data_IF_059342964269
#
_entry.id   IF_059342964269
#
_cell.length_a   1.000
_cell.length_b   1.000
_cell.length_c   1.000
_cell.angle_alpha   90.00
_cell.angle_beta   90.00
_cell.angle_gamma   90.00
#
_symmetry.space_group_name_H-M   'P 1'
#
loop_
_entity.id
_entity.type
_entity.pdbx_description
1 polymer ?
2 non-polymer ?
3 non-polymer ?
4 water ?
#
# COMPACT_ATOMS: atom_id res chain seq x y z
N UNK A 17 7.25 -12.85 19.98
CA UNK A 17 6.49 -11.63 19.70
C UNK A 17 7.24 -10.66 18.75
N UNK A 18 6.50 -9.80 18.06
CA UNK A 18 7.05 -8.95 17.00
C UNK A 18 8.02 -7.99 17.57
N UNK A 19 9.20 -7.86 16.97
CA UNK A 19 10.26 -7.06 17.50
C UNK A 19 10.47 -5.80 16.69
N UNK A 20 9.42 -5.28 16.04
CA UNK A 20 9.61 -4.05 15.21
C UNK A 20 8.31 -3.26 15.35
N UNK A 21 8.28 -2.06 14.81
CA UNK A 21 7.05 -1.30 14.78
C UNK A 21 6.16 -1.79 13.62
N UNK A 22 4.89 -1.36 13.64
CA UNK A 22 3.96 -1.61 12.54
C UNK A 22 4.34 -0.72 11.36
N UNK A 23 5.38 -1.17 10.72
CA UNK A 23 6.17 -0.39 9.88
C UNK A 23 5.40 -0.20 8.56
N UNK A 24 4.50 -1.12 8.09
CA UNK A 24 3.83 -0.78 6.79
C UNK A 24 2.55 -0.01 7.14
N UNK A 25 2.46 1.27 6.83
CA UNK A 25 1.35 2.10 7.11
C UNK A 25 0.52 2.28 5.87
N UNK A 26 -0.78 2.20 6.02
CA UNK A 26 -1.71 2.37 4.92
C UNK A 26 -2.69 3.45 5.36
N UNK A 27 -2.83 4.50 4.58
CA UNK A 27 -3.71 5.61 5.01
C UNK A 27 -4.27 6.29 3.79
N UNK A 28 -5.17 7.24 3.96
CA UNK A 28 -5.83 7.89 2.83
C UNK A 28 -5.38 9.29 2.74
N UNK A 29 -5.15 9.76 1.52
CA UNK A 29 -4.90 11.20 1.19
C UNK A 29 -5.99 11.63 0.22
N UNK A 30 -6.16 12.96 0.19
CA UNK A 30 -7.19 13.56 -0.70
C UNK A 30 -6.70 13.61 -2.06
N UNK A 31 -7.68 13.35 -2.99
CA UNK A 31 -7.51 13.58 -4.40
C UNK A 31 -8.50 14.67 -4.78
N UNK A 32 -8.47 15.05 -6.03
CA UNK A 32 -9.44 16.08 -6.45
C UNK A 32 -10.79 15.56 -6.79
N UNK A 33 -11.73 16.45 -6.81
CA UNK A 33 -13.08 16.11 -7.17
C UNK A 33 -13.76 15.08 -6.24
N UNK A 34 -13.42 15.19 -4.99
CA UNK A 34 -14.06 14.36 -4.02
C UNK A 34 -13.59 12.95 -3.97
N UNK A 35 -12.57 12.61 -4.70
CA UNK A 35 -11.98 11.32 -4.64
C UNK A 35 -10.88 11.28 -3.65
N UNK A 36 -10.43 10.01 -3.37
CA UNK A 36 -9.36 9.77 -2.42
C UNK A 36 -8.34 8.83 -3.00
N UNK A 37 -7.21 8.74 -2.35
CA UNK A 37 -6.12 7.85 -2.72
C UNK A 37 -5.63 7.12 -1.48
N UNK A 38 -5.19 5.89 -1.68
CA UNK A 38 -4.62 5.05 -0.63
C UNK A 38 -3.10 5.10 -0.73
N UNK A 39 -2.42 5.42 0.37
CA UNK A 39 -0.99 5.49 0.42
C UNK A 39 -0.51 4.32 1.23
N UNK A 40 0.51 3.63 0.64
CA UNK A 40 1.22 2.52 1.41
C UNK A 40 2.69 3.00 1.58
N UNK A 41 3.03 3.17 2.83
CA UNK A 41 4.37 3.67 3.20
C UNK A 41 5.01 2.70 4.11
N UNK A 42 6.31 2.50 3.98
CA UNK A 42 7.04 1.60 4.88
C UNK A 42 7.58 0.32 4.32
N UNK A 43 7.19 -0.01 3.10
CA UNK A 43 7.82 -1.13 2.41
C UNK A 43 9.23 -0.69 2.03
N UNK A 44 10.23 -1.52 2.32
CA UNK A 44 11.64 -1.14 2.15
C UNK A 44 11.93 -1.02 0.63
N UNK A 45 12.11 0.21 0.21
CA UNK A 45 12.26 0.57 -1.17
C UNK A 45 13.64 0.12 -1.69
N UNK A 46 14.58 -0.11 -0.79
CA UNK A 46 15.91 -0.61 -1.19
C UNK A 46 15.84 -2.09 -1.56
N UNK A 47 15.14 -2.90 -0.79
CA UNK A 47 15.08 -4.27 -0.95
C UNK A 47 14.05 -4.67 -2.05
N UNK A 48 12.89 -3.97 -2.06
CA UNK A 48 11.78 -4.37 -2.96
C UNK A 48 11.49 -3.31 -3.96
N UNK A 49 10.97 -3.77 -5.09
CA UNK A 49 10.66 -2.87 -6.24
C UNK A 49 9.23 -2.35 -6.04
N UNK A 50 9.11 -1.12 -5.53
CA UNK A 50 7.77 -0.61 -5.31
C UNK A 50 6.98 -0.44 -6.58
N UNK A 51 7.63 -0.17 -7.73
CA UNK A 51 6.89 -0.08 -9.00
C UNK A 51 6.20 -1.35 -9.32
N UNK A 52 6.90 -2.46 -9.08
CA UNK A 52 6.34 -3.73 -9.35
C UNK A 52 5.14 -4.11 -8.46
N UNK A 53 5.36 -3.82 -7.20
CA UNK A 53 4.26 -4.04 -6.21
C UNK A 53 3.08 -3.16 -6.55
N UNK A 54 3.32 -1.92 -6.93
CA UNK A 54 2.21 -1.07 -7.37
C UNK A 54 1.49 -1.64 -8.54
N UNK A 55 2.24 -2.12 -9.53
CA UNK A 55 1.58 -2.71 -10.72
C UNK A 55 0.72 -3.86 -10.36
N UNK A 56 1.12 -4.76 -9.45
CA UNK A 56 0.41 -5.91 -9.05
C UNK A 56 -0.90 -5.47 -8.34
N UNK A 57 -0.77 -4.51 -7.43
CA UNK A 57 -1.98 -4.11 -6.69
C UNK A 57 -2.91 -3.41 -7.64
N UNK A 58 -2.45 -2.59 -8.54
CA UNK A 58 -3.26 -1.85 -9.60
C UNK A 58 -4.03 -2.89 -10.42
N UNK A 59 -3.40 -3.98 -10.76
CA UNK A 59 -4.06 -5.00 -11.57
C UNK A 59 -5.08 -5.72 -10.77
N UNK A 60 -4.84 -6.07 -9.50
CA UNK A 60 -5.75 -6.75 -8.69
C UNK A 60 -7.02 -5.92 -8.43
N UNK A 61 -6.84 -4.60 -8.25
CA UNK A 61 -7.96 -3.71 -7.92
C UNK A 61 -8.53 -3.01 -9.17
N UNK A 62 -7.94 -3.13 -10.35
CA UNK A 62 -8.31 -2.34 -11.60
C UNK A 62 -8.40 -0.89 -11.29
N UNK A 63 -7.37 -0.36 -10.68
CA UNK A 63 -7.34 1.06 -10.25
C UNK A 63 -6.10 1.73 -10.75
N UNK A 64 -5.99 3.01 -10.84
CA UNK A 64 -4.77 3.67 -11.09
C UNK A 64 -3.84 3.67 -9.91
N UNK A 65 -2.63 4.16 -10.16
CA UNK A 65 -1.68 4.34 -9.04
C UNK A 65 -0.28 4.49 -9.56
N UNK A 66 0.62 4.63 -8.62
CA UNK A 66 2.02 4.91 -8.94
C UNK A 66 2.87 4.51 -7.74
N UNK A 67 4.15 4.36 -7.94
CA UNK A 67 5.13 4.38 -6.92
C UNK A 67 5.94 5.64 -7.10
N UNK A 68 6.06 6.39 -6.02
CA UNK A 68 6.92 7.57 -6.03
C UNK A 68 7.34 8.00 -4.68
N UNK A 69 8.59 8.49 -4.57
CA UNK A 69 9.08 9.02 -3.31
C UNK A 69 8.95 8.02 -2.15
N UNK A 70 9.21 6.75 -2.44
CA UNK A 70 9.22 5.73 -1.43
C UNK A 70 7.87 5.22 -0.93
N UNK A 71 6.85 5.60 -1.68
CA UNK A 71 5.48 5.24 -1.31
C UNK A 71 4.73 4.71 -2.51
N UNK A 72 3.71 3.87 -2.29
CA UNK A 72 2.80 3.48 -3.34
C UNK A 72 1.51 4.27 -3.11
N UNK A 73 0.98 4.82 -4.20
CA UNK A 73 -0.29 5.54 -4.22
C UNK A 73 -1.25 4.85 -5.10
N UNK A 74 -2.43 4.55 -4.61
CA UNK A 74 -3.50 3.88 -5.36
C UNK A 74 -4.72 4.77 -5.46
N UNK A 75 -5.36 4.82 -6.62
CA UNK A 75 -6.62 5.54 -6.78
C UNK A 75 -7.74 4.84 -5.99
N UNK A 76 -8.42 5.57 -5.16
CA UNK A 76 -9.50 5.07 -4.32
C UNK A 76 -9.09 4.65 -2.97
N UNK A 77 -10.03 4.30 -2.12
CA UNK A 77 -9.80 3.84 -0.75
C UNK A 77 -9.87 2.32 -0.76
N UNK A 78 -8.67 1.67 -0.58
CA UNK A 78 -8.57 0.19 -0.61
C UNK A 78 -8.21 -0.37 0.67
N UNK A 79 -8.45 0.35 1.79
CA UNK A 79 -8.18 -0.14 3.10
C UNK A 79 -8.95 -1.40 3.40
N UNK A 80 -10.09 -1.61 2.76
CA UNK A 80 -10.90 -2.81 3.06
C UNK A 80 -10.16 -4.09 2.65
N UNK A 81 -9.33 -4.04 1.63
CA UNK A 81 -8.77 -5.24 1.05
C UNK A 81 -7.22 -5.23 1.18
N UNK A 82 -6.55 -4.19 1.65
CA UNK A 82 -5.11 -4.05 1.49
C UNK A 82 -4.35 -5.08 2.31
N UNK A 83 -4.81 -5.46 3.49
CA UNK A 83 -4.05 -6.47 4.28
C UNK A 83 -4.07 -7.79 3.54
N UNK A 84 -5.18 -8.22 2.97
CA UNK A 84 -5.26 -9.46 2.22
C UNK A 84 -4.38 -9.35 1.03
N UNK A 85 -4.41 -8.24 0.29
CA UNK A 85 -3.66 -8.17 -0.93
C UNK A 85 -2.18 -8.17 -0.65
N UNK A 86 -1.74 -7.46 0.38
CA UNK A 86 -0.30 -7.50 0.72
C UNK A 86 0.10 -8.85 1.24
N UNK A 87 -0.79 -9.53 1.92
CA UNK A 87 -0.47 -10.95 2.34
C UNK A 87 -0.38 -11.83 1.19
N UNK A 88 -1.07 -11.63 0.08
CA UNK A 88 -0.91 -12.43 -1.16
C UNK A 88 0.50 -12.22 -1.69
N UNK A 89 1.10 -11.06 -1.41
CA UNK A 89 2.46 -10.76 -1.79
C UNK A 89 3.47 -11.05 -0.69
N UNK A 90 3.04 -11.84 0.28
CA UNK A 90 3.96 -12.34 1.28
C UNK A 90 4.27 -11.46 2.40
N UNK A 91 3.65 -10.26 2.50
CA UNK A 91 3.90 -9.41 3.67
C UNK A 91 3.16 -9.94 4.89
N UNK A 92 3.83 -9.88 6.05
CA UNK A 92 3.25 -10.26 7.32
C UNK A 92 2.09 -9.28 7.74
N UNK A 93 0.96 -9.80 8.03
CA UNK A 93 -0.22 -8.89 8.34
C UNK A 93 0.04 -8.16 9.62
N UNK A 94 0.85 -8.69 10.52
CA UNK A 94 1.18 -7.93 11.74
C UNK A 94 2.02 -6.70 11.59
N UNK A 95 2.69 -6.53 10.43
CA UNK A 95 3.45 -5.37 10.20
C UNK A 95 2.60 -4.24 9.56
N UNK A 96 1.36 -4.59 9.20
CA UNK A 96 0.51 -3.63 8.43
C UNK A 96 -0.45 -2.89 9.32
N UNK A 97 -0.32 -1.59 9.41
CA UNK A 97 -1.25 -0.73 10.20
C UNK A 97 -2.14 -0.03 9.17
N UNK A 98 -3.42 -0.30 9.21
CA UNK A 98 -4.39 0.44 8.35
C UNK A 98 -4.94 1.59 9.21
N UNK A 99 -4.70 2.79 8.80
CA UNK A 99 -5.03 3.97 9.60
C UNK A 99 -6.20 4.67 8.94
X LIG B 1 6.54 -8.14 -5.52
X LIG B 1 5.65 -8.79 -5.28
X LIG B 1 7.60 -7.74 -4.68
X LIG B 1 6.50 -7.56 -6.75
X LIG C 1 -7.76 17.80 -3.36
X LIG C 1 -6.89 17.00 -3.31
X LIG C 1 -8.81 17.43 -2.60
#
# INVERSE_FOLDING_TARGET
MVPRIVNPLDEMLFKEVLKEQQRIKVYIERARYGKVKTIIEGIDEKEFDLEEIAKKLKAKLACGGTAKNGRIELQGDHRDRIKKLLAELGFSEELIEVE
NO3 N O1 O2 O3
NO2 N O1 O2
#
